data_IF_056335570399
#
_entry.id   IF_056335570399
#
_cell.length_a   1.000
_cell.length_b   1.000
_cell.length_c   1.000
_cell.angle_alpha   90.00
_cell.angle_beta   90.00
_cell.angle_gamma   90.00
#
_symmetry.space_group_name_H-M   'P 1'
#
loop_
_entity.id
_entity.type
_entity.pdbx_description
1 polymer ?
#
# COMPACT_ATOMS: atom_id res chain seq x y z
N UNK A 1 -7.77 12.94 12.98
CA UNK A 1 -7.21 13.44 12.08
C UNK A 1 -5.31 13.19 12.58
N UNK A 2 -4.84 13.26 11.52
CA UNK A 2 -3.30 13.24 12.19
C UNK A 2 -2.79 12.41 12.62
N UNK A 3 -3.44 11.27 12.50
CA UNK A 3 -2.68 9.80 13.29
C UNK A 3 -1.66 9.17 12.33
N UNK A 4 -0.20 9.53 13.22
CA UNK A 4 1.25 8.66 12.46
C UNK A 4 1.30 7.90 12.51
N UNK A 5 2.40 7.49 11.84
CA UNK A 5 3.30 6.24 12.09
C UNK A 5 3.77 5.77 12.87
N UNK A 6 4.06 6.55 13.75
CA UNK A 6 4.11 6.21 15.07
C UNK A 6 3.02 6.03 16.44
N UNK A 7 2.08 6.62 16.18
CA UNK A 7 0.56 6.22 16.76
C UNK A 7 0.23 4.98 16.03
N UNK A 8 0.54 4.82 14.92
CA UNK A 8 -0.22 3.16 14.81
C UNK A 8 0.36 2.17 14.78
N UNK A 9 2.37 2.31 15.07
CA UNK A 9 2.87 1.09 15.45
C UNK A 9 4.62 2.08 16.11
N UNK A 10 4.38 2.31 17.17
CA UNK A 10 5.66 2.72 17.57
C UNK A 10 6.96 2.39 17.50
N UNK A 11 8.45 3.31 17.76
CA UNK A 11 9.60 2.77 17.23
C UNK A 11 9.81 1.45 17.69
N UNK A 12 9.74 1.41 19.11
CA UNK A 12 9.93 0.28 20.03
C UNK A 12 9.63 -1.10 19.50
N UNK A 13 8.72 -0.92 18.60
CA UNK A 13 8.39 -2.41 17.88
C UNK A 13 8.85 -2.95 16.53
N UNK A 14 9.94 -1.68 16.13
CA UNK A 14 10.55 -1.96 14.34
C UNK A 14 11.21 -3.03 14.68
N UNK A 15 11.45 -3.37 15.86
CA UNK A 15 12.54 -5.04 15.99
C UNK A 15 11.82 -6.38 15.68
N UNK A 16 10.35 -6.11 15.40
CA UNK A 16 9.37 -7.59 15.53
C UNK A 16 8.90 -7.10 13.82
N UNK A 17 9.68 -8.46 13.16
CA UNK A 17 9.41 -8.56 11.27
C UNK A 17 8.10 -9.95 11.54
N UNK A 18 7.36 -10.56 12.28
CA UNK A 18 6.95 -11.70 12.64
C UNK A 18 5.27 -11.37 12.37
N UNK A 19 4.74 -12.17 12.55
CA UNK A 19 2.99 -12.23 12.88
C UNK A 19 2.72 -11.41 14.04
N UNK A 20 3.76 -11.18 15.44
CA UNK A 20 3.83 -10.62 16.36
C UNK A 20 3.85 -9.05 15.86
N UNK A 21 3.41 -8.66 15.31
CA UNK A 21 3.76 -7.36 14.36
C UNK A 21 2.31 -7.01 15.12
N UNK A 22 1.04 -7.83 14.47
CA UNK A 22 -0.11 -7.77 14.77
C UNK A 22 -0.79 -7.23 15.90
N UNK A 23 -0.10 -7.58 16.91
CA UNK A 23 -0.52 -6.93 18.17
C UNK A 23 -0.40 -5.67 18.57
N UNK A 24 0.02 -4.97 17.41
CA UNK A 24 0.51 -3.56 18.24
C UNK A 24 0.18 -2.46 16.99
N UNK A 25 -1.30 -2.69 16.25
CA UNK A 25 -1.69 -1.24 15.85
C UNK A 25 -2.23 -0.42 17.36
N UNK A 26 -1.99 0.71 16.54
CA UNK A 26 -2.41 1.73 17.51
C UNK A 26 -1.77 2.23 19.10
N UNK A 27 -1.12 1.00 19.54
CA UNK A 27 -0.59 0.88 20.83
C UNK A 27 0.45 2.11 21.14
N UNK A 28 0.46 3.40 20.42
CA UNK A 28 0.81 4.79 20.50
C UNK A 28 0.29 5.87 20.18
N UNK A 29 -1.00 5.37 20.18
CA UNK A 29 -2.32 6.41 19.98
C UNK A 29 -2.39 7.07 21.14
N UNK A 30 -2.96 8.49 21.24
CA UNK A 30 -3.00 8.96 22.56
C UNK A 30 -4.20 9.34 22.60
N UNK A 31 -4.99 9.54 24.03
CA UNK A 31 -5.89 10.28 24.18
C UNK A 31 -6.04 11.22 25.60
N UNK A 32 -5.83 12.43 24.98
CA UNK A 32 -5.08 12.40 26.70
C UNK A 32 -4.09 11.96 27.24
N UNK A 33 -4.03 11.75 28.47
CA UNK A 33 -2.74 11.00 29.15
C UNK A 33 -3.25 9.29 28.96
N UNK A 34 -4.59 9.13 28.49
CA UNK A 34 -5.31 7.45 28.27
C UNK A 34 -4.51 6.93 26.66
N UNK A 35 -4.12 5.61 27.01
CA UNK A 35 -4.18 4.85 25.49
C UNK A 35 -5.17 4.24 25.29
N UNK A 36 -6.06 4.28 24.25
CA UNK A 36 -7.27 3.87 24.23
C UNK A 36 -7.23 2.39 23.44
N UNK A 37 -6.05 2.25 22.56
CA UNK A 37 -6.62 0.37 22.29
C UNK A 37 -4.64 0.49 22.30
N UNK A 38 -5.22 -0.94 23.40
CA UNK A 38 -3.89 -2.30 23.70
C UNK A 38 -3.57 -2.57 22.82
N UNK A 39 -2.42 -3.29 23.36
CA UNK A 39 -1.61 -4.66 22.59
C UNK A 39 -2.61 -5.30 22.27
N UNK A 40 -3.03 -6.28 21.50
CA UNK A 40 -3.53 -7.38 20.97
C UNK A 40 -5.15 -6.72 21.09
N UNK A 41 -5.49 -5.45 20.85
CA UNK A 41 -7.07 -5.30 21.16
C UNK A 41 -7.74 -5.13 19.59
N UNK A 42 -6.85 -4.53 18.88
CA UNK A 42 -7.41 -4.95 17.20
C UNK A 42 -7.36 -5.97 17.01
N UNK A 43 -6.71 -6.98 17.02
CA UNK A 43 -7.07 -8.82 16.48
C UNK A 43 -7.70 -9.39 17.28
N UNK A 44 -7.81 -9.08 18.62
CA UNK A 44 -8.89 -9.81 19.45
C UNK A 44 -10.32 -9.27 19.08
N UNK A 45 -10.46 -7.56 18.53
CA UNK A 45 -11.55 -7.42 18.33
C UNK A 45 -12.39 -7.97 16.94
N UNK A 46 -11.10 -8.66 16.03
CA UNK A 46 -11.54 -8.96 14.99
C UNK A 46 -11.73 -8.10 14.09
N UNK A 47 -10.94 -6.49 13.69
CA UNK A 47 -11.40 -5.82 13.34
C UNK A 47 -10.88 -5.92 11.85
N UNK A 48 -11.71 -5.57 10.79
CA UNK A 48 -11.16 -6.01 9.38
C UNK A 48 -11.03 -4.41 8.77
N UNK A 49 -11.46 -3.20 9.38
CA UNK A 49 -11.91 -1.32 8.45
C UNK A 49 -11.17 -0.68 9.53
N UNK A 50 -10.58 -0.16 9.18
CA UNK A 50 -10.07 1.18 9.95
C UNK A 50 -10.51 2.25 9.31
N UNK A 51 -11.21 3.09 10.16
CA UNK A 51 -12.26 4.43 9.83
C UNK A 51 -10.77 5.89 10.54
N UNK A 52 -10.48 6.86 9.63
CA UNK A 52 -9.82 7.96 10.19
C UNK A 52 -10.37 9.08 9.01
N UNK A 53 -9.60 10.35 9.88
CA UNK A 53 -10.04 11.62 9.24
C UNK A 53 -9.18 11.93 8.39
N UNK A 54 -8.23 12.97 8.72
CA UNK A 54 -7.27 13.87 7.69
C UNK A 54 -5.76 13.12 8.02
N UNK A 55 -4.80 13.48 6.84
CA UNK A 55 -3.81 13.06 6.95
C UNK A 55 -3.13 11.94 7.44
N UNK A 56 -4.04 10.95 7.33
CA UNK A 56 -3.47 9.46 7.85
C UNK A 56 -2.52 8.70 7.60
N UNK A 57 -1.42 8.56 8.50
CA UNK A 57 -0.02 7.57 8.15
C UNK A 57 0.84 9.04 8.26
N UNK A 58 0.69 9.72 8.66
CA UNK A 58 1.69 11.16 8.19
C UNK A 58 2.69 10.48 9.47
N UNK A 59 4.21 11.00 8.84
CA UNK A 59 5.54 10.67 9.39
C UNK A 59 6.87 10.20 8.70
N UNK A 60 7.01 9.06 9.55
CA UNK A 60 8.14 8.44 8.86
C UNK A 60 7.55 7.19 8.00
N UNK A 61 8.26 7.44 6.64
CA UNK A 61 8.15 6.04 5.98
C UNK A 61 8.38 4.75 6.41
N UNK A 62 6.91 3.63 7.16
CA UNK A 62 7.55 2.81 7.68
C UNK A 62 6.58 1.91 7.28
N UNK A 63 6.79 0.71 6.55
CA UNK A 63 6.07 0.04 5.86
C UNK A 63 5.44 -1.17 7.00
N UNK A 64 5.94 -0.98 8.27
CA UNK A 64 5.48 -1.85 9.31
C UNK A 64 4.50 -0.92 10.03
N UNK A 65 4.07 -0.12 9.63
CA UNK A 65 2.62 0.58 9.98
C UNK A 65 1.71 -0.20 9.55
N UNK A 66 1.21 -0.08 8.19
CA UNK A 66 0.63 -0.63 7.60
C UNK A 66 0.81 -2.39 7.59
N UNK A 67 1.74 -2.79 7.57
CA UNK A 67 1.92 -4.24 7.85
C UNK A 67 1.37 -4.75 9.40
N UNK A 68 1.64 -3.68 11.09
CA UNK A 68 0.68 -4.46 12.03
C UNK A 68 -0.56 -4.43 11.95
N UNK A 69 -1.28 -3.07 10.80
CA UNK A 69 -2.69 -3.57 10.68
C UNK A 69 -3.19 -4.62 10.08
N UNK A 70 -2.48 -4.84 9.00
CA UNK A 70 -2.40 -6.30 8.00
C UNK A 70 -2.72 -7.65 8.85
N UNK A 71 -1.65 -7.49 9.40
CA UNK A 71 -1.18 -8.66 10.41
C UNK A 71 -2.22 -9.14 11.35
N UNK A 72 -2.85 -7.67 11.94
CA UNK A 72 -3.88 -7.40 12.91
C UNK A 72 -5.38 -8.05 12.70
N UNK A 73 -5.32 -7.96 10.72
CA UNK A 73 -6.68 -8.75 10.05
C UNK A 73 -7.51 -7.11 9.47
N UNK A 74 -7.17 -6.04 9.42
CA UNK A 74 -7.69 -4.87 8.50
C UNK A 74 -6.63 -5.51 6.89
N UNK A 75 -8.24 -5.07 6.60
CA UNK A 75 -7.92 -4.95 5.35
C UNK A 75 -8.13 -3.85 4.33
N UNK A 76 -9.17 -3.21 5.14
CA UNK A 76 -9.53 -1.89 4.15
C UNK A 76 -9.10 -0.43 5.32
N UNK A 77 -9.11 0.73 4.80
CA UNK A 77 -8.68 1.79 5.50
C UNK A 77 -9.52 3.00 4.71
N UNK A 78 -10.52 3.20 5.75
CA UNK A 78 -11.05 4.34 4.56
C UNK A 78 -10.80 5.87 5.82
N UNK A 79 -10.54 6.85 5.05
CA UNK A 79 -10.03 8.09 5.49
C UNK A 79 -10.05 8.79 4.97
N UNK A 80 -10.12 10.28 5.49
CA UNK A 80 -10.68 11.62 4.62
C UNK A 80 -9.27 12.23 3.49
N UNK A 81 -8.18 11.57 4.12
CA UNK A 81 -7.27 11.72 2.84
C UNK A 81 -5.87 10.88 3.68
N UNK A 82 -4.94 10.36 3.12
CA UNK A 82 -3.78 10.19 3.62
C UNK A 82 -2.55 10.58 3.14
N UNK A 83 -1.50 9.70 3.79
CA UNK A 83 0.05 10.80 3.08
C UNK A 83 0.30 9.52 2.75
N UNK A 84 1.28 10.20 1.31
CA UNK A 84 1.88 9.55 0.17
C UNK A 84 1.86 8.00 0.16
N UNK A 85 3.12 8.31 1.15
CA UNK A 85 4.30 7.18 1.57
C UNK A 85 3.51 6.01 2.03
N UNK A 86 2.73 6.16 3.04
CA UNK A 86 1.59 5.71 3.73
C UNK A 86 0.58 4.64 3.02
N UNK A 87 -0.12 5.46 2.02
CA UNK A 87 -0.61 4.78 0.96
C UNK A 87 -0.09 4.04 0.00
N UNK A 88 0.66 4.32 -0.08
CA UNK A 88 1.86 3.62 -1.51
C UNK A 88 1.97 2.27 -0.45
N UNK A 89 2.80 2.37 0.28
CA UNK A 89 2.86 0.99 1.49
C UNK A 89 1.64 0.19 1.76
N UNK A 90 0.00 0.83 1.93
CA UNK A 90 -0.84 -0.21 2.02
C UNK A 90 -0.70 -0.69 0.21
N UNK A 91 -0.68 0.13 -0.98
CA UNK A 91 -1.19 -0.12 -1.81
C UNK A 91 -0.06 -1.60 -2.26
N UNK A 92 1.35 -1.59 -1.55
CA UNK A 92 2.27 -2.76 -2.04
C UNK A 92 2.09 -3.68 -0.95
N UNK A 93 1.34 -3.62 -0.01
CA UNK A 93 1.07 -4.96 1.00
C UNK A 93 -0.22 -5.33 0.81
N UNK A 94 -1.29 -4.97 0.11
CA UNK A 94 -2.29 -5.26 0.22
C UNK A 94 -3.41 -5.09 0.75
N UNK A 95 -2.93 -3.66 1.76
CA UNK A 95 -4.42 -2.83 2.07
C UNK A 95 -4.77 -2.14 1.36
N UNK A 96 -6.62 -2.64 1.02
CA UNK A 96 -7.13 -1.44 -0.32
C UNK A 96 -7.32 -0.14 0.93
N UNK A 97 -7.34 1.27 0.12
CA UNK A 97 -7.33 2.39 0.93
C UNK A 97 -8.33 3.17 -0.07
N UNK A 98 -9.38 4.09 0.68
CA UNK A 98 -10.34 4.68 0.18
C UNK A 98 -10.77 6.32 0.71
N UNK A 99 -11.08 7.13 0.11
CA UNK A 99 -11.88 8.43 0.98
C UNK A 99 -13.05 8.76 0.69
N UNK A 100 -13.78 7.28 -0.21
CA UNK A 100 -15.07 6.94 -0.05
C UNK A 100 -15.93 6.59 0.99
N UNK A 101 -16.47 7.12 2.20
CA UNK A 101 -17.26 7.11 3.21
C UNK A 101 -18.04 6.22 2.91
N UNK A 102 -18.74 6.88 1.48
CA UNK A 102 -20.21 5.88 1.65
C UNK A 102 -20.10 4.01 0.96
N UNK A 103 -18.71 3.61 0.81
CA UNK A 103 -18.24 2.53 0.99
C UNK A 103 -18.36 1.61 2.16
N UNK A 104 -18.66 2.23 3.47
CA UNK A 104 -18.51 1.90 4.91
C UNK A 104 -20.36 1.31 5.13
N UNK A 105 -21.44 2.50 4.21
CA UNK A 105 -22.60 2.25 4.42
C UNK A 105 -22.97 1.07 3.72
N UNK A 106 -22.43 0.56 2.16
CA UNK A 106 -22.45 -0.40 1.41
C UNK A 106 -22.13 -1.46 1.71
N UNK A 107 -21.01 -1.47 2.67
CA UNK A 107 -20.33 -3.03 3.55
C UNK A 107 -21.72 -3.31 4.29
N UNK A 108 -21.88 -2.15 5.50
CA UNK A 108 -22.55 -2.67 6.69
C UNK A 108 -24.19 -3.20 5.86
N UNK A 109 -24.73 -2.73 4.70
CA UNK A 109 -25.78 -2.94 4.07
C UNK A 109 -25.53 -4.67 3.13
N UNK A 110 -23.99 -5.23 3.40
CA UNK A 110 -23.98 -6.20 2.90
C UNK A 110 -23.65 -5.97 1.29
N UNK A 111 -23.35 -4.99 0.69
CA UNK A 111 -22.95 -5.11 -0.69
C UNK A 111 -21.64 -5.28 -1.16
N UNK A 112 -21.38 -6.52 -1.85
CA UNK A 112 -19.72 -6.49 -2.41
C UNK A 112 -19.32 -5.24 -3.08
N UNK A 113 -18.16 -4.34 -2.66
CA UNK A 113 -17.50 -3.54 -3.09
C UNK A 113 -16.85 -3.98 -4.46
N UNK A 114 -16.50 -3.72 -5.54
CA UNK A 114 -15.90 -4.15 -7.01
C UNK A 114 -14.72 -3.30 -6.62
N UNK A 115 -13.09 -4.01 -6.91
CA UNK A 115 -11.88 -3.74 -6.44
C UNK A 115 -11.57 -2.41 -7.58
N UNK A 116 -12.31 -2.33 -8.57
CA UNK A 116 -12.33 -1.40 -9.66
C UNK A 116 -12.78 -0.09 -8.49
N UNK A 117 -13.16 -0.16 -7.81
CA UNK A 117 -13.60 1.18 -6.62
C UNK A 117 -12.16 1.89 -6.27
N UNK A 118 -11.48 0.86 -5.62
CA UNK A 118 -9.93 1.41 -4.95
C UNK A 118 -8.93 1.52 -5.87
N UNK A 119 -8.83 1.61 -7.12
CA UNK A 119 -8.14 1.39 -8.18
C UNK A 119 -8.38 3.21 -8.48
N UNK A 120 -8.69 3.97 -8.39
CA UNK A 120 -9.61 5.19 -8.74
C UNK A 120 -8.06 6.26 -8.72
N UNK A 121 -7.67 7.00 -9.44
CA UNK A 121 -6.11 7.90 -9.06
C UNK A 121 -4.91 7.16 -8.97
N UNK A 122 -4.96 5.56 -9.27
CA UNK A 122 -4.01 4.97 -9.38
C UNK A 122 -3.16 4.66 -10.86
N UNK A 123 -2.05 4.97 -11.05
CA UNK A 123 -1.17 4.43 -12.21
C UNK A 123 -1.84 3.00 -12.60
N UNK A 124 -1.76 2.54 -14.07
CA UNK A 124 -1.49 0.83 -14.34
C UNK A 124 -0.83 -0.34 -13.78
N UNK A 125 0.50 0.46 -13.15
CA UNK A 125 1.65 -0.27 -12.42
C UNK A 125 1.00 -0.98 -10.73
N UNK A 126 0.57 -0.12 -10.11
CA UNK A 126 -0.45 0.54 -8.95
C UNK A 126 -1.37 -0.34 -9.07
N UNK A 127 -2.14 -0.37 -10.11
CA UNK A 127 -3.75 -1.00 -10.40
C UNK A 127 -3.41 -2.55 -10.00
N UNK A 128 -2.34 -2.96 -11.17
CA UNK A 128 -1.85 -4.05 -11.23
C UNK A 128 -1.67 -4.58 -9.91
N UNK A 129 -0.62 -4.06 -9.10
CA UNK A 129 -0.34 -4.56 -7.83
C UNK A 129 -1.30 -4.70 -6.81
N UNK A 130 -1.93 -3.83 -6.73
CA UNK A 130 -3.75 -3.51 -5.78
C UNK A 130 -3.97 -5.29 -6.92
N UNK A 131 -4.68 -5.50 -7.57
CA UNK A 131 -5.32 -6.20 -8.13
C UNK A 131 -4.77 -7.78 -8.18
N UNK A 132 -3.30 -8.19 -7.48
CA UNK A 132 -2.47 -9.26 -7.32
C UNK A 132 -2.73 -9.30 -6.04
N UNK A 133 -3.01 -8.40 -4.98
CA UNK A 133 -3.16 -8.87 -3.77
C UNK A 133 -1.39 -8.26 -2.99
N UNK A 134 -0.91 -6.97 -3.39
CA UNK A 134 0.43 -6.80 -3.27
C UNK A 134 1.65 -6.97 -4.23
N UNK A 135 2.85 -6.05 -3.84
CA UNK A 135 3.85 -5.97 -4.98
C UNK A 135 4.49 -7.38 -4.99
N UNK A 136 4.44 -8.14 -3.77
CA UNK A 136 5.41 -9.80 -3.78
C UNK A 136 4.34 -10.50 -4.77
N UNK A 137 3.09 -10.23 -4.21
CA UNK A 137 2.07 -11.72 -5.30
C UNK A 137 2.35 -10.78 -6.83
N UNK A 138 2.16 -9.39 -7.18
CA UNK A 138 1.99 -9.24 -8.80
C UNK A 138 3.88 -9.82 -9.33
N UNK A 139 5.30 -9.61 -8.25
CA UNK A 139 6.30 -9.70 -8.31
C UNK A 139 6.39 -11.18 -9.19
N UNK A 140 6.19 -12.15 -8.48
CA UNK A 140 5.91 -13.66 -8.64
C UNK A 140 5.14 -14.04 -9.97
N UNK A 141 3.81 -13.46 -10.21
CA UNK A 141 3.48 -13.50 -11.45
C UNK A 141 4.40 -13.18 -12.08
N UNK A 142 4.77 -11.99 -12.10
CA UNK A 142 5.61 -11.75 -13.33
C UNK A 142 6.92 -12.40 -13.85
N UNK A 143 7.82 -12.93 -12.72
CA UNK A 143 8.67 -13.52 -12.85
C UNK A 143 8.15 -15.06 -13.19
N UNK A 144 7.14 -15.33 -12.72
CA UNK A 144 6.77 -16.89 -13.22
C UNK A 144 6.05 -16.80 -14.90
N UNK A 145 5.70 -15.72 -15.49
CA UNK A 145 5.56 -14.95 -16.60
C UNK A 145 6.89 -14.81 -17.86
N UNK A 146 7.52 -16.42 -18.06
CA UNK A 146 9.31 -16.26 -18.52
C UNK A 146 8.63 -15.75 -20.11
N UNK A 147 8.75 -13.89 -20.42
CA UNK A 147 8.56 -13.43 -21.19
C UNK A 147 10.07 -12.54 -21.71
N UNK A 148 10.75 -12.67 -22.64
CA UNK A 148 11.79 -12.37 -23.07
C UNK A 148 12.00 -10.56 -23.54
N UNK A 149 12.70 -9.94 -22.40
CA UNK A 149 13.18 -8.60 -22.16
C UNK A 149 12.82 -7.85 -24.09
N UNK A 150 11.52 -7.45 -24.40
CA UNK A 150 11.21 -6.63 -25.66
C UNK A 150 12.28 -5.30 -25.97
N UNK A 151 13.57 -5.67 -26.43
CA UNK A 151 14.17 -4.31 -26.38
C UNK A 151 13.36 -3.26 -27.60
N UNK A 152 13.49 -2.08 -26.09
CA UNK A 152 12.24 -1.23 -26.54
C UNK A 152 12.96 -0.12 -27.79
N UNK A 153 12.23 0.11 -29.14
CA UNK A 153 12.63 1.09 -29.93
C UNK A 153 13.26 2.33 -29.51
N UNK A 154 14.33 2.61 -30.17
CA UNK A 154 15.53 3.51 -29.99
C UNK A 154 14.32 5.02 -30.92
N UNK A 155 13.72 5.83 -29.93
CA UNK A 155 13.37 7.31 -30.36
C UNK A 155 13.97 8.59 -30.00
N UNK A 156 13.79 8.74 -31.24
CA UNK A 156 14.66 10.79 -31.54
C UNK A 156 14.31 11.54 -30.22
N UNK A 157 14.19 12.25 -29.46
CA UNK A 157 14.14 13.43 -28.57
C UNK A 157 14.12 12.46 -27.10
N UNK A 158 14.19 11.18 -26.76
CA UNK A 158 14.26 11.23 -25.41
C UNK A 158 15.21 11.64 -24.29
N UNK A 159 15.18 12.02 -23.32
CA UNK A 159 16.34 12.33 -22.09
C UNK A 159 16.93 10.96 -22.02
N UNK A 160 18.17 11.36 -21.35
CA UNK A 160 19.06 10.38 -20.94
C UNK A 160 18.60 9.15 -19.94
N UNK A 161 16.93 10.11 -18.94
CA UNK A 161 16.87 8.79 -18.12
C UNK A 161 15.99 8.19 -18.64
N UNK A 162 15.03 8.75 -19.38
CA UNK A 162 13.97 7.31 -20.65
C UNK A 162 14.59 6.85 -21.34
N UNK A 163 15.93 6.71 -21.90
CA UNK A 163 16.89 5.93 -22.69
C UNK A 163 17.65 5.12 -21.69
N UNK A 164 18.03 5.42 -20.62
CA UNK A 164 18.31 4.11 -19.67
C UNK A 164 16.79 3.02 -19.32
N UNK A 165 15.89 3.82 -18.79
CA UNK A 165 14.68 3.07 -18.24
C UNK A 165 14.40 2.42 -19.57
N UNK A 166 14.04 2.66 -20.47
CA UNK A 166 13.99 2.12 -21.89
C UNK A 166 14.50 0.76 -21.96
N UNK A 167 15.93 0.75 -21.94
CA UNK A 167 16.60 -0.31 -22.25
C UNK A 167 16.37 -1.17 -21.10
N UNK A 168 16.19 -0.67 -20.12
CA UNK A 168 16.22 -1.41 -18.92
C UNK A 168 14.66 -2.16 -18.74
N UNK A 169 14.01 -2.20 -19.36
CA UNK A 169 12.24 -2.49 -19.14
C UNK A 169 11.80 -3.85 -18.74
N UNK A 170 11.13 -3.93 -17.69
CA UNK A 170 10.77 -5.63 -17.60
C UNK A 170 10.14 -6.17 -19.04
N UNK A 171 9.95 -7.31 -19.57
CA UNK A 171 8.72 -7.77 -20.19
C UNK A 171 7.60 -7.36 -19.90
N UNK A 172 6.82 -6.60 -20.86
CA UNK A 172 5.56 -6.71 -20.49
C UNK A 172 5.12 -5.25 -19.33
N UNK A 173 5.89 -4.15 -19.57
CA UNK A 173 5.85 -2.78 -18.93
C UNK A 173 5.81 -2.30 -21.13
N UNK A 174 4.41 -1.98 -21.24
CA UNK A 174 4.07 -1.63 -22.41
C UNK A 174 4.41 -0.06 -22.89
N UNK A 175 4.20 0.42 -21.79
CA UNK A 175 5.00 2.42 -21.93
C UNK A 175 5.89 2.71 -20.74
N UNK A 176 6.95 3.55 -20.89
CA UNK A 176 7.78 4.21 -19.94
C UNK A 176 7.69 5.39 -20.20
N UNK A 177 6.76 6.49 -19.59
CA UNK A 177 6.85 7.87 -19.32
C UNK A 177 6.79 8.42 -18.24
N UNK A 178 6.37 10.11 -18.32
CA UNK A 178 6.41 11.10 -17.22
C UNK A 178 5.20 10.74 -16.72
N UNK A 179 5.12 10.03 -15.25
CA UNK A 179 3.99 9.73 -14.81
C UNK A 179 3.52 7.89 -14.37
N UNK A 180 4.71 7.70 -15.29
CA UNK A 180 4.34 5.58 -15.10
C UNK A 180 4.89 5.05 -14.16
N UNK A 181 4.63 4.35 -13.29
CA UNK A 181 5.43 3.24 -12.60
C UNK A 181 5.95 1.90 -13.66
N UNK A 182 6.97 1.72 -13.21
CA UNK A 182 7.93 0.26 -14.18
C UNK A 182 8.82 -0.61 -13.72
N UNK A 183 8.96 -1.60 -13.90
CA UNK A 183 9.69 -2.58 -13.50
C UNK A 183 10.74 -2.41 -14.32
N UNK A 184 11.86 -2.45 -13.98
CA UNK A 184 13.43 -2.41 -14.71
C UNK A 184 14.46 -3.65 -13.95
N UNK A 185 15.22 -4.05 -15.38
CA UNK A 185 15.67 -5.20 -14.53
C UNK A 185 17.17 -4.24 -14.09
N UNK A 186 17.69 -4.38 -12.82
CA UNK A 186 19.23 -4.24 -12.55
C UNK A 186 20.82 -4.77 -13.16
N UNK A 187 21.47 -3.91 -13.53
CA UNK A 187 22.67 -4.79 -13.92
C UNK A 187 23.42 -4.65 -12.61
N UNK A 188 24.72 -5.81 -13.02
CA UNK A 188 25.18 -5.99 -11.98
C UNK A 188 26.44 -6.15 -12.36
#
# INVERSE_FOLDING_TARGET
DDVSTDEITPVTTMLVYDERLGSYPYVGLKAGDEVPIGQDDVRKGGFEITVAGKRYGKGSSREHSPLAELSAGIRLIVAESFERIYQQNCDNIGILTTTDFDVLRRIQAGEAIPIEHFLRGRDALTQAIIRSGGLMAYSRQVLRADTEPQAAAEGDGLTLVEKIIRRHLHPGTEQAGPGSGVFVKADW
#
